data_IF_097358823987
#
_entry.id   IF_097358823987
#
_cell.length_a   1.000
_cell.length_b   1.000
_cell.length_c   1.000
_cell.angle_alpha   90.00
_cell.angle_beta   90.00
_cell.angle_gamma   90.00
#
_symmetry.space_group_name_H-M   'P 1'
#
loop_
_entity.id
_entity.type
_entity.pdbx_description
1 polymer ?
#
# COMPACT_ATOMS: atom_id res chain seq x y z
N UNK A 1 21.91 -24.61 -0.05
CA UNK A 1 21.93 -23.83 -1.09
C UNK A 1 21.48 -22.36 -0.62
N UNK A 2 21.76 -21.52 -2.04
CA UNK A 2 22.22 -20.23 -1.91
C UNK A 2 20.06 -19.80 -1.46
N UNK A 3 19.54 -18.66 -0.90
CA UNK A 3 18.40 -18.48 -0.46
C UNK A 3 18.16 -17.40 -1.39
N UNK A 4 16.85 -17.29 -2.39
CA UNK A 4 16.21 -16.51 -3.11
C UNK A 4 16.68 -14.91 -2.79
N UNK A 5 16.27 -13.75 -3.02
CA UNK A 5 16.04 -12.80 -2.42
C UNK A 5 14.55 -12.52 -1.55
N UNK A 6 13.62 -12.96 -2.05
CA UNK A 6 12.32 -13.21 -1.32
C UNK A 6 12.52 -13.98 0.13
N UNK A 7 13.19 -15.19 0.09
CA UNK A 7 13.33 -16.07 1.17
C UNK A 7 14.27 -14.74 2.52
N UNK A 8 14.93 -14.24 1.71
CA UNK A 8 15.74 -13.29 2.54
C UNK A 8 14.89 -11.95 3.46
N UNK A 9 14.25 -11.95 2.49
CA UNK A 9 13.92 -10.75 2.94
C UNK A 9 12.92 -10.44 3.69
N UNK A 10 12.00 -12.01 3.33
CA UNK A 10 10.91 -12.47 4.43
C UNK A 10 11.53 -13.23 5.73
N UNK A 11 12.34 -13.92 5.37
CA UNK A 11 13.06 -14.03 6.74
C UNK A 11 13.78 -13.37 7.66
N UNK A 12 14.03 -12.33 7.57
CA UNK A 12 14.59 -11.08 7.86
C UNK A 12 13.11 -10.19 8.39
N UNK A 13 12.25 -9.89 7.95
CA UNK A 13 11.04 -9.28 8.40
C UNK A 13 10.37 -10.47 9.64
N UNK A 14 10.20 -11.80 9.63
CA UNK A 14 9.74 -12.90 9.77
C UNK A 14 10.53 -13.38 11.08
N UNK A 15 11.76 -12.60 11.42
CA UNK A 15 12.91 -13.19 12.04
C UNK A 15 13.19 -14.60 12.69
N UNK A 16 13.17 -15.21 11.32
CA UNK A 16 13.65 -16.70 11.28
C UNK A 16 13.46 -16.68 9.66
N UNK A 17 14.34 -18.10 9.53
CA UNK A 17 14.90 -18.64 8.02
C UNK A 17 13.38 -18.82 7.61
N UNK A 18 12.96 -18.34 6.47
CA UNK A 18 12.05 -19.33 5.61
C UNK A 18 12.78 -19.89 4.16
N UNK A 19 11.55 -20.59 3.75
CA UNK A 19 12.03 -21.03 2.50
C UNK A 19 10.54 -21.31 1.43
N UNK A 20 10.78 -21.43 -0.01
CA UNK A 20 9.63 -21.56 -0.78
C UNK A 20 8.79 -22.81 -0.21
N UNK A 21 7.33 -22.13 -0.47
CA UNK A 21 6.23 -23.43 -0.15
C UNK A 21 6.21 -23.13 1.99
N UNK A 22 6.76 -22.25 2.50
CA UNK A 22 5.85 -21.89 3.84
C UNK A 22 5.27 -20.55 3.82
N UNK A 23 4.21 -20.61 4.80
CA UNK A 23 3.54 -19.63 5.25
C UNK A 23 4.10 -18.80 6.21
N UNK A 24 4.11 -17.47 5.63
CA UNK A 24 4.53 -16.92 7.13
C UNK A 24 4.10 -15.11 7.17
N UNK A 25 3.88 -15.14 8.57
CA UNK A 25 3.31 -13.95 8.56
C UNK A 25 4.01 -12.68 9.29
N UNK A 26 4.31 -11.84 8.29
CA UNK A 26 5.10 -10.48 8.29
C UNK A 26 4.48 -9.27 8.10
N UNK A 27 4.75 -8.50 8.98
CA UNK A 27 4.33 -6.53 9.29
C UNK A 27 4.57 -6.14 8.05
N UNK A 28 4.15 -5.69 6.81
CA UNK A 28 5.09 -4.55 6.16
C UNK A 28 5.01 -3.15 6.67
N UNK A 29 5.88 -2.42 6.58
CA UNK A 29 6.69 -1.40 6.78
C UNK A 29 5.88 -0.27 6.68
N UNK A 30 5.24 -0.42 4.97
CA UNK A 30 4.09 0.60 4.55
C UNK A 30 3.26 -0.12 3.70
N UNK A 31 2.17 0.30 3.53
CA UNK A 31 0.91 0.04 2.65
C UNK A 31 0.39 0.99 1.79
N UNK A 32 0.70 0.71 0.57
CA UNK A 32 0.55 1.98 -0.22
C UNK A 32 -1.37 1.41 -1.01
N UNK A 33 -1.77 2.72 -1.00
CA UNK A 33 -3.32 3.17 -1.83
C UNK A 33 -3.11 3.98 -2.48
N UNK A 34 -3.93 4.05 -3.93
CA UNK A 34 -4.22 4.92 -4.63
C UNK A 34 -5.39 5.57 -4.75
N UNK A 35 -6.60 5.36 -5.83
CA UNK A 35 -7.83 6.31 -6.15
C UNK A 35 -8.61 4.77 -6.08
N UNK A 36 -8.44 3.39 -5.78
CA UNK A 36 -8.89 2.52 -5.45
C UNK A 36 -9.33 2.47 -3.60
N UNK A 37 -9.00 3.56 -3.29
CA UNK A 37 -8.87 3.96 -1.63
C UNK A 37 -10.55 3.75 -1.15
N UNK A 38 -11.19 4.34 -1.55
CA UNK A 38 -12.73 4.49 -1.84
C UNK A 38 -13.36 3.12 -1.44
N UNK A 39 -13.49 1.95 -2.49
CA UNK A 39 -13.54 0.92 -2.16
C UNK A 39 -13.22 -0.16 -0.69
N UNK A 40 -11.67 0.24 -0.50
CA UNK A 40 -11.07 -0.51 0.69
C UNK A 40 -11.27 0.30 2.04
N UNK A 41 -11.91 1.34 1.82
CA UNK A 41 -12.31 2.42 2.99
C UNK A 41 -13.78 1.88 3.35
N UNK A 42 -14.65 1.35 2.49
CA UNK A 42 -16.03 1.14 2.73
C UNK A 42 -15.85 -0.50 3.02
N UNK A 43 -15.08 -1.38 2.72
CA UNK A 43 -14.64 -2.55 3.16
C UNK A 43 -14.13 -2.55 4.43
N UNK A 44 -13.02 -1.95 4.66
CA UNK A 44 -12.78 -1.59 6.36
C UNK A 44 -14.06 -1.38 7.40
N UNK A 45 -14.79 -0.83 6.93
CA UNK A 45 -15.86 -0.15 7.77
C UNK A 45 -16.73 -1.20 8.08
N UNK A 46 -16.65 -2.27 7.12
CA UNK A 46 -17.32 -3.69 7.51
C UNK A 46 -16.62 -4.71 8.27
N UNK A 47 -15.32 -4.67 8.66
CA UNK A 47 -14.61 -5.59 9.88
C UNK A 47 -14.74 -5.21 11.13
N UNK A 48 -16.03 -3.65 11.27
CA UNK A 48 -16.33 -3.71 12.62
C UNK A 48 -15.63 -2.72 13.49
N UNK A 49 -14.07 -2.32 12.96
CA UNK A 49 -13.43 -1.41 13.63
C UNK A 49 -13.19 0.26 13.43
N UNK A 50 -12.92 0.56 14.53
CA UNK A 50 -13.34 2.36 13.77
C UNK A 50 -12.29 2.87 13.42
N UNK A 51 -10.93 2.36 14.33
CA UNK A 51 -9.76 2.98 13.18
C UNK A 51 -8.33 2.02 13.26
N UNK A 52 -7.95 2.45 12.04
CA UNK A 52 -6.81 1.59 11.64
C UNK A 52 -5.67 1.50 12.62
N UNK A 53 -4.74 0.70 12.19
CA UNK A 53 -3.76 0.18 13.68
C UNK A 53 -2.91 1.02 13.50
N UNK A 54 -1.81 1.21 12.13
CA UNK A 54 -0.96 2.52 12.36
C UNK A 54 -1.07 3.80 10.90
N UNK A 55 -1.64 4.36 11.49
CA UNK A 55 -1.88 5.44 9.73
C UNK A 55 -0.76 5.62 9.69
N UNK A 56 0.57 6.18 10.51
CA UNK A 56 1.46 6.28 9.58
C UNK A 56 2.46 5.49 8.50
N UNK A 57 2.08 3.92 8.94
CA UNK A 57 2.70 2.96 7.60
C UNK A 57 1.63 3.20 6.59
N UNK A 58 0.79 3.74 6.29
CA UNK A 58 -0.22 4.05 5.03
C UNK A 58 0.25 5.00 4.45
N UNK A 59 0.10 4.79 3.07
CA UNK A 59 0.25 5.84 2.30
C UNK A 59 -0.80 6.05 1.14
N UNK A 60 -0.93 6.70 1.03
CA UNK A 60 -2.17 7.05 0.21
C UNK A 60 -2.56 8.85 -1.15
N UNK A 61 -2.51 8.05 -1.99
CA UNK A 61 -1.91 8.86 -3.28
C UNK A 61 -3.39 8.70 -4.28
N UNK A 62 -3.02 9.94 -4.54
CA UNK A 62 -4.31 10.14 -5.91
C UNK A 62 -3.45 10.58 -6.91
N UNK A 63 -3.79 9.86 -8.28
CA UNK A 63 -3.19 9.70 -9.33
C UNK A 63 -3.39 9.13 -10.65
N UNK A 64 -4.31 8.11 -10.21
CA UNK A 64 -5.06 7.20 -11.49
C UNK A 64 -6.13 7.90 -12.42
N UNK A 65 -6.59 8.85 -11.54
CA UNK A 65 -7.97 9.54 -12.10
C UNK A 65 -8.09 10.56 -11.96
N UNK A 66 -6.73 11.49 -12.20
CA UNK A 66 -6.12 12.69 -12.02
C UNK A 66 -5.99 13.49 -13.73
N UNK A 67 -7.11 14.71 -13.59
CA UNK A 67 -8.11 15.22 -13.31
C UNK A 67 -9.31 14.22 -13.38
N UNK A 68 -10.00 13.96 -12.10
CA UNK A 68 -11.15 13.41 -12.07
C UNK A 68 -12.58 13.23 -13.57
N UNK A 69 -12.05 12.07 -14.38
CA UNK A 69 -12.91 12.21 -15.66
C UNK A 69 -14.29 12.26 -15.64
N UNK A 70 -14.70 11.69 -14.31
CA UNK A 70 -16.39 11.72 -14.02
C UNK A 70 -16.90 11.79 -12.82
N UNK A 71 -17.74 12.09 -12.30
CA UNK A 71 -18.44 12.80 -10.95
C UNK A 71 -18.33 10.89 -10.12
N UNK A 72 -18.48 10.22 -10.27
CA UNK A 72 -17.91 8.85 -9.77
C UNK A 72 -16.51 9.28 -9.10
N UNK A 73 -15.34 9.35 -10.11
CA UNK A 73 -14.33 9.64 -9.25
C UNK A 73 -13.82 10.33 -8.61
N UNK A 74 -14.55 11.94 -9.33
CA UNK A 74 -14.72 13.07 -7.82
C UNK A 74 -14.96 12.47 -6.61
N UNK A 75 -16.16 11.90 -6.58
CA UNK A 75 -16.91 11.41 -5.38
C UNK A 75 -15.94 10.23 -4.40
N UNK A 76 -15.34 9.49 -5.10
CA UNK A 76 -14.46 8.74 -4.68
C UNK A 76 -12.96 9.51 -4.16
N UNK A 77 -12.49 10.09 -4.69
CA UNK A 77 -11.82 11.40 -4.19
C UNK A 77 -11.89 11.57 -3.21
N UNK A 78 -13.44 12.48 -2.98
CA UNK A 78 -13.95 12.76 -1.49
C UNK A 78 -14.37 12.08 -0.29
N UNK A 79 -14.26 10.95 -0.77
CA UNK A 79 -14.51 9.22 0.34
C UNK A 79 -13.45 9.49 0.58
N UNK A 80 -11.89 9.59 0.23
CA UNK A 80 -10.65 8.50 0.27
C UNK A 80 -9.85 10.47 1.29
N UNK A 81 -10.48 11.32 0.47
CA UNK A 81 -9.83 12.53 1.70
C UNK A 81 -10.49 12.12 3.09
N UNK A 82 -11.95 12.25 3.30
CA UNK A 82 -12.77 12.47 4.59
C UNK A 82 -12.37 11.07 5.32
N UNK A 83 -11.66 10.03 4.33
CA UNK A 83 -11.19 8.26 5.07
C UNK A 83 -9.69 8.85 5.71
N UNK A 84 -9.12 9.82 5.01
CA UNK A 84 -7.07 9.88 5.63
C UNK A 84 -7.65 10.96 6.46
N UNK A 85 -8.61 11.78 6.59
CA UNK A 85 -9.08 12.76 7.64
C UNK A 85 -9.18 12.40 8.88
N UNK A 86 -10.56 10.91 8.67
CA UNK A 86 -10.89 10.41 9.99
C UNK A 86 -9.67 9.70 10.26
N UNK A 87 -9.10 8.94 9.80
CA UNK A 87 -8.33 7.80 10.84
C UNK A 87 -6.57 8.46 10.85
N UNK A 88 -6.38 10.20 10.40
CA UNK A 88 -5.36 10.41 11.13
C UNK A 88 -3.97 10.21 10.11
N UNK A 89 -4.24 9.87 8.94
CA UNK A 89 -3.56 8.92 7.63
C UNK A 89 -2.79 10.37 7.47
N UNK A 90 -1.17 10.41 8.07
CA UNK A 90 -0.24 11.82 7.18
C UNK A 90 0.19 12.05 6.29
N UNK A 91 0.90 10.49 5.52
CA UNK A 91 1.13 10.37 4.07
C UNK A 91 0.22 10.58 3.02
N UNK A 92 -0.30 11.21 2.89
CA UNK A 92 -1.63 11.68 1.51
C UNK A 92 -1.11 12.72 0.77
N UNK A 93 -1.26 12.00 -0.56
CA UNK A 93 -0.36 13.02 -1.67
C UNK A 93 -1.40 13.16 -2.56
N UNK A 94 -2.31 14.33 -2.27
CA UNK A 94 -3.54 14.73 -3.04
C UNK A 94 -3.25 15.74 -4.19
N UNK A 95 -3.77 16.34 -5.46
CA UNK A 95 -4.16 16.75 -6.24
C UNK A 95 -3.27 18.33 -5.58
N UNK A 96 -1.90 18.55 -5.42
CA UNK A 96 -1.46 19.79 -5.29
C UNK A 96 0.46 19.36 -6.00
N UNK A 97 1.13 20.22 -5.35
CA UNK A 97 2.15 20.63 -5.73
C UNK A 97 3.19 19.16 -5.02
N UNK A 98 2.37 18.30 -3.91
CA UNK A 98 3.20 17.11 -3.93
C UNK A 98 2.23 15.94 -4.54
N UNK A 99 1.75 16.26 -5.17
CA UNK A 99 1.11 15.23 -6.20
C UNK A 99 2.04 14.60 -6.63
N UNK A 100 1.90 13.41 -7.24
CA UNK A 100 2.74 12.91 -8.84
C UNK A 100 1.90 11.44 -8.50
N UNK A 101 2.71 10.64 -9.64
CA UNK A 101 2.35 9.00 -9.38
C UNK A 101 3.04 8.43 -8.44
N UNK A 102 2.58 7.78 -8.13
CA UNK A 102 2.06 7.03 -6.98
C UNK A 102 3.66 6.38 -6.57
N UNK A 103 4.15 5.15 -7.56
CA UNK A 103 5.40 4.84 -7.91
C UNK A 103 6.61 5.84 -7.94
N UNK A 104 6.21 6.99 -8.02
CA UNK A 104 7.31 7.95 -8.07
C UNK A 104 7.28 8.47 -6.81
N UNK A 105 6.41 8.94 -5.96
CA UNK A 105 6.25 9.29 -4.66
C UNK A 105 6.84 8.26 -3.73
N UNK A 106 6.48 6.78 -3.78
CA UNK A 106 7.15 6.19 -3.14
C UNK A 106 8.16 5.85 -2.76
N UNK A 107 8.74 6.02 -4.45
CA UNK A 107 10.46 6.15 -4.40
C UNK A 107 11.20 7.78 -3.82
N UNK A 108 10.74 8.59 -4.55
CA UNK A 108 11.35 9.55 -3.96
C UNK A 108 11.13 10.44 -2.02
N UNK A 109 10.21 10.10 -1.70
CA UNK A 109 9.61 10.36 -0.13
C UNK A 109 10.23 9.47 0.49
N UNK A 110 11.14 8.52 0.24
CA UNK A 110 12.02 7.45 0.68
C UNK A 110 11.46 5.98 1.09
N UNK A 111 9.86 6.39 0.96
CA UNK A 111 9.16 4.82 1.77
C UNK A 111 9.38 4.07 1.22
N UNK A 112 9.47 3.64 0.05
CA UNK A 112 10.57 2.44 -0.76
C UNK A 112 11.86 2.49 -0.52
N UNK A 113 12.44 1.66 0.11
CA UNK A 113 13.57 1.81 0.62
C UNK A 113 14.42 -0.11 0.79
N UNK A 114 15.71 0.17 0.18
CA UNK A 114 15.91 -1.35 0.37
C UNK A 114 15.85 -2.38 1.61
N UNK A 115 15.18 -3.63 1.25
CA UNK A 115 14.87 -4.44 3.01
C UNK A 115 13.34 -3.70 3.37
N UNK A 116 13.29 -2.94 3.15
CA UNK A 116 11.77 -3.22 3.78
C UNK A 116 10.40 -4.02 2.96
N UNK A 117 9.78 -4.07 3.79
CA UNK A 117 8.65 -4.54 3.30
C UNK A 117 7.43 -3.60 2.48
N UNK A 118 6.58 -4.01 1.57
CA UNK A 118 5.75 -2.89 0.89
C UNK A 118 5.01 -3.58 0.87
N UNK A 119 3.31 -3.09 0.68
CA UNK A 119 2.45 -3.93 0.07
C UNK A 119 1.43 -2.49 -0.53
N UNK A 120 0.91 -3.29 -2.01
CA UNK A 120 0.60 -1.87 -2.92
C UNK A 120 -0.76 -2.36 -3.36
N UNK A 121 -2.25 -1.82 -3.50
CA UNK A 121 -3.10 -2.18 -4.46
C UNK A 121 -2.85 -1.47 -5.57
N UNK A 122 -1.90 -1.60 -6.23
CA UNK A 122 -1.64 -1.04 -7.53
C UNK A 122 -0.93 -2.70 -8.44
N UNK A 123 -1.08 -2.86 -9.82
CA UNK A 123 -1.14 -3.43 -10.36
C UNK A 123 0.71 -3.61 -10.88
N UNK A 124 1.01 -2.18 -10.93
CA UNK A 124 2.43 -2.00 -10.62
C UNK A 124 3.45 -1.79 -9.61
N UNK A 125 2.81 -2.06 -8.34
CA UNK A 125 3.54 -2.18 -7.13
C UNK A 125 4.81 -2.69 -7.07
N UNK A 126 4.93 -3.95 -8.04
CA UNK A 126 6.04 -4.93 -8.40
C UNK A 126 7.24 -4.11 -8.78
N UNK A 127 7.15 -3.17 -9.56
CA UNK A 127 8.36 -1.95 -9.82
C UNK A 127 9.27 -1.72 -8.86
N UNK A 128 8.61 -1.31 -7.81
CA UNK A 128 9.63 -1.31 -6.36
C UNK A 128 10.51 -2.26 -6.36
N UNK A 129 10.57 -3.29 -6.48
CA UNK A 129 11.34 -5.16 -6.49
C UNK A 129 12.79 -4.89 -7.63
N UNK A 130 12.43 -3.65 -8.82
CA UNK A 130 13.51 -3.79 -9.46
C UNK A 130 14.69 -2.70 -9.15
N UNK A 131 14.46 -1.91 -7.69
CA UNK A 131 15.61 -1.36 -7.09
C UNK A 131 15.83 -2.47 -5.42
N UNK A 132 15.76 -3.52 -5.86
CA UNK A 132 16.27 -3.94 -4.54
C UNK A 132 15.33 -4.30 -3.44
N UNK A 133 14.03 -3.79 -3.61
CA UNK A 133 13.01 -3.82 -2.31
C UNK A 133 12.45 -5.01 -2.41
N UNK A 134 11.37 -5.93 -1.28
CA UNK A 134 10.90 -6.42 -1.20
C UNK A 134 9.38 -5.98 -1.44
N UNK A 135 8.48 -6.56 -2.35
CA UNK A 135 6.89 -6.17 -1.98
C UNK A 135 6.02 -6.96 -2.39
N UNK A 136 4.90 -7.15 -2.21
CA UNK A 136 3.72 -7.78 -2.36
C UNK A 136 2.52 -7.18 -2.68
N UNK A 137 1.60 -7.78 -3.98
CA UNK A 137 1.14 -6.73 -4.74
C UNK A 137 -0.78 -7.45 -3.90
N UNK A 138 -0.94 -6.74 -3.34
CA UNK A 138 -2.22 -6.75 -2.52
C UNK A 138 -3.78 -7.26 -3.40
N UNK A 139 -4.02 -7.97 -3.78
CA UNK A 139 -4.66 -8.73 -4.94
C UNK A 139 -6.30 -7.75 -4.41
N UNK A 140 -7.21 -7.47 -5.06
CA UNK A 140 -7.72 -6.39 -5.50
C UNK A 140 -9.31 -6.94 -4.60
N UNK A 141 -9.35 -7.82 -4.56
CA UNK A 141 -10.20 -8.85 -3.32
C UNK A 141 -9.98 -9.20 -2.45
N UNK A 142 -10.30 -8.52 -1.84
CA UNK A 142 -10.33 -8.50 -0.47
C UNK A 142 -11.08 -10.31 0.15
N UNK A 143 -12.19 -10.60 -0.53
CA UNK A 143 -12.67 -11.99 -0.27
C UNK A 143 -11.72 -13.26 -0.16
N UNK A 144 -10.36 -13.42 -0.80
CA UNK A 144 -9.82 -14.07 -0.25
C UNK A 144 -8.65 -14.22 0.77
N UNK A 145 -8.70 -13.33 1.52
CA UNK A 145 -8.05 -13.51 2.71
C UNK A 145 -9.20 -14.10 4.02
N UNK A 146 -9.90 -15.08 4.02
CA UNK A 146 -10.96 -15.02 5.17
C UNK A 146 -11.07 -16.69 5.14
#
# INVERSE_FOLDING_TARGET
>A
MGKTFAEKALGKAAGAPVSAGQVVIVEPHFCMSHDNAAPISKTFKKIGVSKVWKPDNLVFILDHAIPAPTDKHAENHMQVRAFVKEQGIRNFYDITSKGGVCHQIMCEEGFALPGLIMVGSDSHTCTYGAVSYTHLRAHETVLDLV
#
